data_IF_977639313080
#
_entry.id   IF_977639313080
#
_cell.length_a   1.000
_cell.length_b   1.000
_cell.length_c   1.000
_cell.angle_alpha   90.00
_cell.angle_beta   90.00
_cell.angle_gamma   90.00
#
_symmetry.space_group_name_H-M   'P 1'
#
loop_
_entity.id
_entity.type
_entity.pdbx_description
1 polymer ?
#
# COMPACT_ATOMS: atom_id res chain seq x y z
N UNK A 1 -1.40 -21.64 -7.74
CA UNK A 1 -2.72 -21.12 -7.70
C UNK A 1 -2.71 -19.81 -8.04
N UNK A 2 -3.54 -19.97 -9.15
CA UNK A 2 -3.66 -18.18 -9.71
C UNK A 2 -4.84 -17.43 -9.47
N UNK A 3 -4.75 -17.14 -8.77
CA UNK A 3 -6.31 -16.09 -8.60
C UNK A 3 -6.15 -14.85 -9.10
N UNK A 4 -6.68 -14.59 -10.56
CA UNK A 4 -6.65 -13.12 -10.80
C UNK A 4 -7.36 -11.96 -10.29
N UNK A 5 -5.86 -11.75 -8.86
CA UNK A 5 -6.71 -10.24 -8.41
C UNK A 5 -6.26 -9.06 -9.10
N UNK A 6 -7.51 -8.42 -9.32
CA UNK A 6 -7.02 -7.28 -10.42
C UNK A 6 -7.31 -6.20 -9.56
N UNK A 7 -6.27 -5.90 -8.68
CA UNK A 7 -6.08 -4.77 -7.82
C UNK A 7 -6.24 -3.27 -8.29
N UNK A 8 -5.20 -2.99 -9.72
CA UNK A 8 -5.75 -1.29 -9.83
C UNK A 8 -7.19 -1.68 -10.64
N UNK A 9 -7.74 -2.29 -10.68
CA UNK A 9 -9.51 -1.97 -11.10
C UNK A 9 -10.11 -1.36 -10.04
N UNK A 10 -10.26 -2.34 -9.01
CA UNK A 10 -10.15 -2.23 -7.41
C UNK A 10 -9.84 -0.76 -6.49
N UNK A 11 -8.26 -0.58 -6.78
CA UNK A 11 -7.96 0.86 -6.28
C UNK A 11 -8.50 1.50 -7.06
N UNK A 12 -8.86 1.70 -8.67
CA UNK A 12 -9.31 2.81 -9.07
C UNK A 12 -10.74 3.21 -9.13
N UNK A 13 -11.76 1.87 -8.53
CA UNK A 13 -12.80 2.01 -7.69
C UNK A 13 -13.12 2.66 -6.90
N UNK A 14 -12.13 2.17 -5.88
CA UNK A 14 -11.96 2.94 -4.42
C UNK A 14 -11.90 4.57 -4.79
N UNK A 15 -10.80 4.90 -5.14
CA UNK A 15 -10.63 6.38 -5.51
C UNK A 15 -12.13 6.98 -6.32
N UNK A 16 -13.16 6.36 -7.31
CA UNK A 16 -13.89 6.78 -7.28
C UNK A 16 -15.20 7.01 -6.70
N UNK A 17 -15.13 5.69 -5.85
CA UNK A 17 -16.19 6.26 -4.48
C UNK A 17 -16.30 7.47 -3.86
N UNK A 18 -14.59 7.54 -3.68
CA UNK A 18 -14.48 8.71 -2.52
C UNK A 18 -13.20 9.34 -3.23
N UNK A 19 -13.31 10.30 -3.56
CA UNK A 19 -12.26 11.29 -4.25
C UNK A 19 -11.56 12.17 -2.87
N UNK A 20 -11.56 11.93 -1.69
CA UNK A 20 -10.91 12.11 -0.17
C UNK A 20 -10.19 11.17 -0.16
N UNK A 21 -10.42 10.25 -0.72
CA UNK A 21 -9.74 8.81 0.13
C UNK A 21 -8.48 8.62 -0.19
N UNK A 22 -7.22 8.87 0.37
CA UNK A 22 -6.10 8.33 0.49
C UNK A 22 -5.85 7.13 1.06
N UNK A 23 -4.68 6.86 0.05
CA UNK A 23 -3.95 5.42 0.60
C UNK A 23 -3.00 4.96 0.44
N UNK A 24 -2.66 4.55 0.75
CA UNK A 24 -1.04 4.10 1.99
C UNK A 24 -0.60 2.81 1.49
N UNK A 25 0.68 1.97 0.56
CA UNK A 25 0.55 1.09 0.89
C UNK A 25 2.36 0.40 1.26
N UNK A 26 1.61 -0.43 1.87
CA UNK A 26 3.10 -1.08 2.69
C UNK A 26 3.61 -2.63 1.97
N UNK A 27 4.87 -2.59 1.50
CA UNK A 27 5.28 -3.71 0.79
C UNK A 27 6.81 -3.89 1.29
N UNK A 28 7.31 -5.32 1.84
CA UNK A 28 8.01 -5.84 2.14
C UNK A 28 9.23 -5.73 1.10
N UNK A 29 10.39 -5.65 1.04
CA UNK A 29 11.35 -5.49 0.22
C UNK A 29 12.57 -6.82 0.05
N UNK A 30 11.79 -7.94 0.40
CA UNK A 30 12.14 -9.20 0.66
C UNK A 30 11.24 -10.28 0.15
N UNK A 31 9.98 -9.73 0.20
CA UNK A 31 9.01 -10.37 -0.31
C UNK A 31 9.05 -11.18 -1.75
N UNK A 32 8.98 -12.85 -1.53
CA UNK A 32 9.16 -13.39 -2.52
C UNK A 32 8.32 -14.13 -2.97
N UNK A 33 6.69 -13.88 -2.38
CA UNK A 33 5.83 -14.19 -2.89
C UNK A 33 4.80 -13.37 -3.64
N UNK A 34 4.98 -12.18 -3.54
CA UNK A 34 3.86 -11.07 -4.00
C UNK A 34 5.47 -10.39 -4.43
N UNK A 35 5.40 -9.80 -5.89
CA UNK A 35 6.72 -9.23 -6.43
C UNK A 35 6.37 -7.46 -5.95
N UNK A 36 7.10 -6.87 -5.65
CA UNK A 36 7.18 -5.34 -5.23
C UNK A 36 6.70 -4.31 -6.08
N UNK A 37 6.83 -4.92 -7.25
CA UNK A 37 6.52 -4.01 -8.69
C UNK A 37 5.31 -3.90 -8.74
N UNK A 38 4.34 -5.15 -8.13
CA UNK A 38 3.49 -4.90 -8.04
C UNK A 38 2.81 -3.56 -7.80
N UNK A 39 2.96 -3.29 -6.29
CA UNK A 39 2.51 -2.60 -5.33
C UNK A 39 3.10 -1.06 -5.95
N UNK A 40 4.42 -1.08 -6.31
CA UNK A 40 4.90 0.18 -7.10
C UNK A 40 3.76 0.62 -8.05
N UNK A 41 3.65 -0.15 -9.08
CA UNK A 41 2.85 -0.04 -10.25
C UNK A 41 1.37 0.69 -10.03
N UNK A 42 0.91 0.18 -8.61
CA UNK A 42 -0.14 0.74 -8.17
C UNK A 42 -0.25 2.16 -7.63
N UNK A 43 1.16 2.47 -6.86
CA UNK A 43 1.14 4.00 -6.36
C UNK A 43 1.30 4.68 -7.85
N UNK A 44 1.92 4.52 -8.76
CA UNK A 44 2.10 5.11 -10.37
C UNK A 44 0.37 5.42 -10.70
N UNK A 45 -0.54 4.74 -10.53
CA UNK A 45 -1.85 5.00 -11.04
C UNK A 45 -2.44 6.46 -10.75
N UNK A 46 -2.13 6.99 -8.91
CA UNK A 46 -2.30 8.58 -8.58
C UNK A 46 -1.55 8.63 -7.76
N UNK A 47 -0.27 8.94 -8.23
CA UNK A 47 0.68 9.36 -6.94
C UNK A 47 0.36 10.89 -6.41
N UNK A 48 -0.66 11.62 -5.97
CA UNK A 48 -0.89 12.49 -5.46
C UNK A 48 -1.99 12.02 -4.67
N UNK A 49 -2.26 10.42 -4.22
CA UNK A 49 -3.58 10.20 -3.61
C UNK A 49 -2.94 9.02 -3.10
N UNK A 50 -2.07 7.97 -3.76
CA UNK A 50 -1.45 6.70 -3.34
C UNK A 50 0.00 6.88 -2.86
N UNK A 51 0.44 6.55 -1.47
CA UNK A 51 1.78 6.50 -1.43
C UNK A 51 2.12 5.08 -1.51
N UNK A 52 3.68 4.69 -1.40
CA UNK A 52 3.97 3.44 -1.52
C UNK A 52 5.16 3.21 -0.64
N UNK A 53 5.35 2.62 0.09
CA UNK A 53 6.87 2.18 1.19
C UNK A 53 6.96 0.81 1.37
N UNK A 54 8.06 0.42 1.01
CA UNK A 54 8.59 -0.27 1.25
C UNK A 54 9.60 -0.48 2.50
N UNK A 55 9.26 -1.79 2.87
CA UNK A 55 9.65 -2.21 4.07
C UNK A 55 11.01 -2.60 4.04
N UNK A 56 12.50 -2.39 4.14
CA UNK A 56 13.60 -3.13 3.77
C UNK A 56 14.21 -3.93 5.01
N UNK A 57 14.41 -5.47 4.12
CA UNK A 57 14.32 -6.72 5.14
C UNK A 57 12.92 -7.21 5.44
N UNK A 58 12.57 -7.10 5.26
CA UNK A 58 10.96 -7.12 5.45
C UNK A 58 10.38 -8.64 4.24
N UNK A 59 10.22 -9.69 3.87
CA UNK A 59 9.23 -10.74 3.71
C UNK A 59 8.23 -9.94 3.43
N UNK A 60 7.00 -11.71 3.09
CA UNK A 60 5.68 -11.62 2.83
C UNK A 60 5.13 -11.81 4.27
N UNK A 61 5.94 -12.68 5.09
CA UNK A 61 5.25 -13.34 6.33
C UNK A 61 5.15 -12.49 7.68
N UNK A 62 6.68 -12.22 7.98
CA UNK A 62 7.21 -10.92 8.44
C UNK A 62 6.36 -9.47 8.49
N UNK A 63 5.88 -8.90 7.59
CA UNK A 63 5.90 -7.44 7.36
C UNK A 63 5.42 -6.77 8.09
N UNK A 64 3.82 -7.76 8.71
CA UNK A 64 3.37 -7.03 9.68
C UNK A 64 3.67 -6.71 11.14
N UNK A 65 4.81 -7.47 11.26
CA UNK A 65 5.71 -7.49 12.43
C UNK A 65 7.00 -6.26 12.73
N UNK A 66 7.54 -6.27 11.13
CA UNK A 66 8.65 -5.39 11.02
C UNK A 66 7.90 -3.90 10.79
N UNK A 67 6.26 -3.69 10.24
CA UNK A 67 6.10 -2.34 10.03
C UNK A 67 4.97 -1.89 11.25
N UNK A 68 5.21 -2.50 12.18
CA UNK A 68 3.84 -2.27 13.15
C UNK A 68 4.02 -0.51 13.44
N UNK A 69 5.13 -0.02 14.08
CA UNK A 69 4.89 1.34 14.07
C UNK A 69 4.88 2.52 13.01
N UNK A 70 5.38 1.57 11.21
CA UNK A 70 4.94 2.40 10.39
C UNK A 70 3.11 2.46 10.03
N UNK A 71 2.56 1.42 10.77
CA UNK A 71 1.70 1.47 10.25
C UNK A 71 0.69 2.06 11.58
N UNK A 72 1.25 2.26 12.63
CA UNK A 72 0.85 3.08 13.98
C UNK A 72 0.31 4.68 13.34
N UNK A 73 2.01 5.14 12.67
CA UNK A 73 2.10 6.17 12.21
C UNK A 73 0.96 6.55 10.80
N UNK A 74 0.72 5.73 10.54
CA UNK A 74 0.28 5.69 8.79
C UNK A 74 -1.01 6.30 9.54
N UNK A 75 -1.58 5.32 10.53
CA UNK A 75 -3.10 5.63 11.09
C UNK A 75 -3.68 7.00 11.69
N UNK A 76 -2.39 7.02 12.42
CA UNK A 76 -2.14 8.66 12.96
C UNK A 76 -2.54 9.51 12.40
N UNK A 77 -1.47 9.87 11.47
CA UNK A 77 -1.77 10.69 10.03
C UNK A 77 -2.95 10.74 9.20
N UNK A 78 -3.77 9.24 9.15
CA UNK A 78 -4.74 9.29 8.45
C UNK A 78 -5.87 10.60 9.33
N UNK A 79 -6.37 9.88 10.47
CA UNK A 79 -6.82 10.43 11.51
C UNK A 79 -6.92 12.18 11.61
N UNK A 80 -5.45 12.64 11.38
CA UNK A 80 -5.09 14.15 11.71
C UNK A 80 -5.39 14.85 10.59
N UNK A 81 -5.95 14.16 9.19
CA UNK A 81 -5.67 14.37 7.78
C UNK A 81 -4.67 14.73 7.24
N UNK A 82 -3.45 14.15 7.66
CA UNK A 82 -1.92 14.89 7.12
C UNK A 82 -1.50 13.79 6.04
N UNK A 83 -2.37 12.65 5.93
CA UNK A 83 -1.92 11.46 4.73
C UNK A 83 -2.18 12.40 3.76
N UNK A 84 -1.31 12.41 2.49
CA UNK A 84 -1.19 12.63 0.97
C UNK A 84 -1.51 12.03 0.05
#
# INVERSE_FOLDING_TARGET
LSHRFDNRSALTNLMKKNSSSVIFIIHGGNDDVIPVEMGRSLAEINPSRVEFKIVSGAGHNDLIGLSKDLIGDVMLRAIDGELK
#
